data_IF_465656285492
#
_entry.id   IF_465656285492
#
_cell.length_a   1.000
_cell.length_b   1.000
_cell.length_c   1.000
_cell.angle_alpha   90.00
_cell.angle_beta   90.00
_cell.angle_gamma   90.00
#
_symmetry.space_group_name_H-M   'P 1'
#
loop_
_entity.id
_entity.type
_entity.pdbx_description
1 polymer ?
#
# COMPACT_ATOMS: atom_id res chain seq x y z
N UNK A 1 0.99 -29.68 10.43
CA UNK A 1 1.73 -28.21 11.08
C UNK A 1 0.62 -27.34 12.06
N UNK A 2 0.81 -27.45 13.67
CA UNK A 2 0.06 -26.55 13.84
C UNK A 2 0.36 -25.42 13.94
N UNK A 3 -0.08 -24.31 13.32
CA UNK A 3 0.01 -22.98 13.11
C UNK A 3 0.45 -22.40 14.27
N UNK A 4 1.68 -22.16 15.15
CA UNK A 4 1.87 -21.71 16.68
C UNK A 4 2.15 -20.50 16.02
N UNK A 5 1.38 -19.29 15.37
CA UNK A 5 1.93 -17.82 15.48
C UNK A 5 2.74 -17.36 17.11
N UNK A 6 3.73 -16.98 17.14
CA UNK A 6 4.64 -15.77 17.99
C UNK A 6 4.09 -15.01 17.40
N UNK A 7 3.65 -13.84 18.62
CA UNK A 7 3.31 -12.55 18.77
C UNK A 7 4.28 -12.35 19.73
N UNK A 8 5.12 -11.41 19.31
CA UNK A 8 6.38 -10.36 20.05
C UNK A 8 5.82 -8.47 20.21
N UNK A 9 5.88 -8.16 21.53
CA UNK A 9 5.47 -7.13 22.19
C UNK A 9 6.48 -6.15 21.03
N UNK A 10 6.43 -5.09 21.41
CA UNK A 10 7.44 -4.11 20.65
C UNK A 10 8.84 -3.87 21.11
N UNK A 11 9.09 -4.66 22.43
CA UNK A 11 10.46 -4.90 23.13
C UNK A 11 11.08 -6.04 22.86
N UNK A 12 10.38 -7.03 21.74
CA UNK A 12 11.03 -8.10 21.45
C UNK A 12 10.63 -9.26 21.92
N UNK A 13 9.84 -8.98 23.17
CA UNK A 13 9.66 -10.32 24.03
C UNK A 13 8.22 -11.33 23.73
N UNK A 14 8.60 -12.27 23.75
CA UNK A 14 7.48 -13.44 23.00
C UNK A 14 6.12 -13.58 24.21
N UNK A 15 5.39 -13.35 23.64
CA UNK A 15 3.73 -13.00 24.41
C UNK A 15 3.68 -14.84 24.49
N UNK A 16 3.55 -15.20 25.65
CA UNK A 16 3.05 -16.86 25.82
C UNK A 16 1.46 -16.63 25.18
N UNK A 17 1.40 -18.24 24.59
CA UNK A 17 0.19 -18.45 24.08
C UNK A 17 -1.38 -18.31 24.76
N UNK A 18 -1.20 -17.52 26.43
CA UNK A 18 -2.52 -17.43 26.50
C UNK A 18 -2.44 -15.69 27.09
N UNK A 19 -1.87 -14.73 26.64
CA UNK A 19 -1.89 -13.44 27.00
C UNK A 19 -2.13 -12.88 25.77
N UNK A 20 -2.52 -13.44 24.08
CA UNK A 20 -3.07 -13.01 23.24
C UNK A 20 -4.18 -12.41 23.58
N UNK A 21 -4.36 -11.65 24.30
CA UNK A 21 -5.63 -11.06 24.77
C UNK A 21 -7.52 -10.29 23.31
N UNK A 22 -5.60 -10.39 22.36
CA UNK A 22 -6.38 -9.38 20.58
C UNK A 22 -6.27 -10.23 19.87
N UNK A 23 -7.06 -11.59 20.34
CA UNK A 23 -7.24 -12.61 18.90
C UNK A 23 -9.00 -11.24 18.56
N UNK A 24 -9.10 -11.61 17.20
CA UNK A 24 -10.20 -10.68 16.75
C UNK A 24 -11.33 -11.99 17.24
N UNK A 25 -12.52 -10.94 17.65
CA UNK A 25 -13.70 -12.02 18.30
C UNK A 25 -14.36 -12.96 17.28
N UNK A 26 -14.28 -14.11 18.08
CA UNK A 26 -14.82 -15.40 17.13
C UNK A 26 -15.81 -15.06 16.13
N UNK A 27 -16.77 -13.67 15.86
CA UNK A 27 -17.71 -13.08 15.09
C UNK A 27 -16.67 -12.99 13.98
N UNK A 28 -15.77 -12.43 14.04
CA UNK A 28 -14.42 -12.13 12.88
C UNK A 28 -13.92 -12.94 11.87
N UNK A 29 -13.59 -14.55 12.90
CA UNK A 29 -12.85 -15.36 12.18
C UNK A 29 -14.56 -16.21 11.27
N UNK A 30 -15.79 -15.82 12.09
CA UNK A 30 -16.94 -16.23 11.93
C UNK A 30 -17.05 -15.33 10.54
N UNK A 31 -16.76 -14.60 10.46
CA UNK A 31 -17.33 -13.41 9.48
C UNK A 31 -16.82 -13.30 8.14
N UNK A 32 -15.06 -13.86 8.48
CA UNK A 32 -14.41 -13.87 7.19
C UNK A 32 -14.68 -15.79 6.76
N UNK A 33 -14.80 -16.85 7.23
CA UNK A 33 -15.43 -17.97 6.90
C UNK A 33 -16.70 -17.79 5.59
N UNK A 34 -17.78 -16.46 6.42
CA UNK A 34 -19.44 -16.96 5.71
C UNK A 34 -18.81 -15.64 4.61
N UNK A 35 -17.69 -14.86 4.43
CA UNK A 35 -17.13 -14.20 3.10
C UNK A 35 -17.01 -14.72 2.36
N UNK A 36 -15.48 -15.56 2.80
CA UNK A 36 -14.87 -16.00 1.86
C UNK A 36 -14.64 -17.63 1.74
N UNK A 37 -15.94 -18.43 2.74
CA UNK A 37 -15.80 -19.63 2.57
C UNK A 37 -14.90 -20.72 2.00
N UNK A 38 -14.60 -21.09 1.04
CA UNK A 38 -13.48 -22.14 0.39
C UNK A 38 -12.07 -21.10 0.52
N UNK A 39 -12.20 -20.35 0.13
CA UNK A 39 -10.86 -19.74 0.28
C UNK A 39 -10.19 -19.51 1.72
N UNK A 40 -11.24 -19.44 2.59
CA UNK A 40 -10.49 -18.79 4.48
C UNK A 40 -9.99 -20.20 4.52
N UNK A 41 -10.83 -21.85 4.30
CA UNK A 41 -10.43 -22.75 5.21
C UNK A 41 -9.02 -23.49 3.70
N UNK A 42 -8.51 -22.42 2.73
CA UNK A 42 -7.39 -23.14 1.90
C UNK A 42 -6.60 -22.04 1.70
N UNK A 43 -6.53 -20.84 3.27
CA UNK A 43 -5.36 -19.78 3.34
C UNK A 43 -5.45 -19.47 1.84
N UNK A 44 -6.73 -19.10 1.29
CA UNK A 44 -6.11 -18.68 -0.21
C UNK A 44 -4.78 -19.63 -1.37
N UNK A 45 -5.11 -20.47 -0.99
CA UNK A 45 -3.89 -20.74 -1.83
C UNK A 45 -3.63 -20.15 -3.05
N UNK A 46 -2.87 -20.62 -4.21
CA UNK A 46 -2.82 -20.10 -5.57
C UNK A 46 -4.26 -20.62 -6.40
N UNK A 47 -4.48 -21.82 -6.27
CA UNK A 47 -5.46 -22.47 -6.74
C UNK A 47 -6.57 -21.97 -6.87
N UNK A 48 -7.08 -21.71 -5.84
CA UNK A 48 -8.34 -20.79 -5.40
C UNK A 48 -8.46 -19.52 -5.40
N UNK A 49 -7.32 -18.75 -5.24
CA UNK A 49 -7.27 -17.92 -5.44
C UNK A 49 -7.47 -17.31 -7.08
N UNK A 50 -6.94 -18.23 -7.62
CA UNK A 50 -7.18 -18.43 -9.40
C UNK A 50 -8.90 -18.65 -9.55
N UNK A 51 -9.44 -19.42 -8.96
CA UNK A 51 -10.64 -19.99 -9.07
C UNK A 51 -11.58 -18.71 -8.89
N UNK A 52 -11.36 -17.95 -7.47
CA UNK A 52 -12.14 -16.59 -7.76
C UNK A 52 -11.87 -15.43 -7.91
N UNK A 53 -10.87 -15.59 -8.87
CA UNK A 53 -10.52 -14.54 -10.21
C UNK A 53 -11.22 -15.06 -11.26
N UNK A 54 -11.21 -16.26 -11.83
CA UNK A 54 -12.12 -16.50 -12.67
C UNK A 54 -13.53 -16.13 -12.05
N UNK A 55 -14.63 -16.48 -11.36
CA UNK A 55 -15.47 -16.52 -10.68
C UNK A 55 -15.98 -14.75 -10.93
N UNK A 56 -15.17 -14.08 -10.44
CA UNK A 56 -15.52 -12.67 -10.39
C UNK A 56 -14.58 -11.75 -11.46
N UNK A 57 -14.36 -12.69 -12.69
CA UNK A 57 -14.01 -11.19 -13.81
C UNK A 57 -12.55 -11.16 -13.61
N UNK A 58 -11.25 -11.15 -12.96
CA UNK A 58 -10.34 -10.70 -12.17
C UNK A 58 -9.51 -11.31 -13.52
N UNK A 59 -8.71 -10.19 -14.11
CA UNK A 59 -7.31 -11.30 -15.35
C UNK A 59 -6.27 -11.18 -14.35
N UNK A 60 -5.90 -10.04 -13.62
CA UNK A 60 -4.72 -9.74 -12.72
C UNK A 60 -4.85 -9.67 -11.90
N UNK A 61 -3.88 -9.82 -10.70
CA UNK A 61 -4.11 -9.72 -9.57
C UNK A 61 -2.28 -9.24 -9.18
N UNK A 62 -2.08 -8.43 -8.63
CA UNK A 62 -1.35 -7.81 -8.71
C UNK A 62 -0.85 -7.59 -6.64
N UNK A 63 0.08 -8.53 -6.04
CA UNK A 63 -0.26 -8.86 -4.08
C UNK A 63 0.49 -7.65 -3.68
N UNK A 64 -0.19 -7.01 -2.81
CA UNK A 64 0.63 -6.44 -1.66
C UNK A 64 0.51 -7.51 -0.69
N UNK A 65 1.94 -6.90 -0.05
CA UNK A 65 2.70 -6.99 1.01
C UNK A 65 1.17 -6.48 2.21
N UNK A 66 0.66 -7.33 3.04
CA UNK A 66 -0.04 -6.78 4.20
C UNK A 66 0.88 -6.02 5.53
N UNK A 67 0.03 -5.51 5.94
CA UNK A 67 0.69 -4.74 7.32
C UNK A 67 1.41 -5.53 8.29
N UNK A 68 1.13 -6.82 8.68
CA UNK A 68 1.60 -7.34 9.61
C UNK A 68 2.75 -8.84 9.18
N UNK A 69 2.37 -8.96 8.15
CA UNK A 69 3.08 -9.96 6.99
C UNK A 69 4.51 -8.95 6.45
N UNK A 70 4.15 -8.15 5.35
CA UNK A 70 4.86 -7.32 4.65
C UNK A 70 5.53 -6.65 4.98
N UNK A 71 5.69 -6.47 6.07
CA UNK A 71 6.58 -5.22 7.21
C UNK A 71 7.28 -5.93 7.88
N UNK A 72 7.02 -7.29 8.19
CA UNK A 72 7.73 -7.69 9.18
C UNK A 72 9.60 -8.09 8.89
N UNK A 73 9.69 -8.11 7.87
CA UNK A 73 11.40 -7.99 7.34
C UNK A 73 11.74 -6.66 8.12
N UNK A 74 11.10 -5.61 6.93
CA UNK A 74 11.78 -4.19 7.51
C UNK A 74 11.65 -3.86 8.75
N UNK A 75 10.27 -3.89 9.29
CA UNK A 75 10.08 -3.73 10.82
C UNK A 75 11.61 -4.35 11.98
N UNK A 76 11.89 -5.66 11.52
CA UNK A 76 12.59 -6.65 12.59
C UNK A 76 14.11 -5.85 11.83
N UNK A 77 14.30 -5.37 10.66
CA UNK A 77 15.44 -4.67 10.08
C UNK A 77 15.94 -3.26 10.98
N UNK A 78 14.87 -2.46 11.58
CA UNK A 78 14.63 -1.30 12.28
C UNK A 78 15.71 -1.70 13.62
N UNK A 79 15.72 -3.28 14.31
CA UNK A 79 16.31 -3.64 15.33
C UNK A 79 17.46 -4.74 14.55
N UNK A 80 17.31 -4.85 14.17
CA UNK A 80 18.26 -6.33 13.40
C UNK A 80 18.31 -6.22 12.18
N UNK A 81 19.52 -5.84 11.10
CA UNK A 81 19.51 -5.62 10.17
C UNK A 81 19.75 -6.78 9.25
N UNK A 82 20.25 -7.62 9.57
CA UNK A 82 20.50 -9.21 8.87
C UNK A 82 19.39 -9.92 9.22
N UNK A 83 18.47 -10.05 10.15
CA UNK A 83 17.25 -10.53 10.20
C UNK A 83 16.26 -10.03 9.56
N UNK A 84 16.29 -8.55 9.55
CA UNK A 84 15.24 -8.06 8.91
C UNK A 84 15.31 -8.06 7.23
N UNK A 85 16.41 -8.41 6.56
CA UNK A 85 17.04 -8.80 5.64
C UNK A 85 16.39 -10.18 5.26
N UNK A 86 17.22 -10.83 6.18
CA UNK A 86 16.58 -12.07 5.90
C UNK A 86 15.24 -12.50 5.78
N UNK A 87 14.79 -12.24 6.25
CA UNK A 87 12.67 -12.04 6.59
C UNK A 87 12.21 -11.36 5.25
N UNK A 88 12.73 -10.76 4.70
CA UNK A 88 12.56 -9.52 3.37
C UNK A 88 12.99 -10.28 1.99
N UNK A 89 14.03 -11.17 2.65
CA UNK A 89 14.55 -12.25 1.20
C UNK A 89 13.42 -13.45 1.36
N UNK A 90 13.25 -14.33 2.49
CA UNK A 90 11.80 -14.83 2.69
C UNK A 90 10.24 -14.84 2.17
N UNK A 91 9.99 -13.64 2.46
CA UNK A 91 8.74 -13.29 2.01
C UNK A 91 8.84 -12.73 0.50
N UNK A 92 9.85 -12.44 -0.29
CA UNK A 92 9.96 -12.09 -1.51
C UNK A 92 10.03 -13.53 -2.27
N UNK A 93 10.61 -14.62 -2.19
CA UNK A 93 11.00 -15.90 -2.39
C UNK A 93 9.64 -16.92 -2.25
N UNK A 94 9.15 -16.80 -0.90
CA UNK A 94 7.32 -16.89 -0.86
C UNK A 94 6.38 -16.57 -2.27
N UNK A 95 6.47 -15.05 -1.64
CA UNK A 95 5.43 -14.62 -3.28
C UNK A 95 5.59 -14.78 -4.61
N UNK A 96 6.94 -14.88 -5.19
CA UNK A 96 7.48 -15.47 -5.98
C UNK A 96 7.05 -16.65 -6.33
N UNK A 97 7.21 -17.90 -4.99
CA UNK A 97 6.93 -19.35 -5.47
C UNK A 97 4.81 -19.44 -5.58
N UNK A 98 4.67 -18.09 -4.65
CA UNK A 98 3.07 -18.09 -4.90
C UNK A 98 2.71 -18.09 -6.63
N UNK A 99 2.97 -16.73 -6.89
CA UNK A 99 2.42 -16.41 -7.99
C UNK A 99 3.05 -16.52 -9.29
N UNK A 100 4.32 -18.07 -9.09
CA UNK A 100 5.08 -18.41 -10.46
C UNK A 100 3.92 -19.92 -10.73
N UNK A 101 2.65 -20.36 -10.18
CA UNK A 101 1.38 -20.94 -10.48
C UNK A 101 1.19 -20.33 -11.74
N UNK A 102 0.97 -19.33 -11.43
CA UNK A 102 0.33 -18.43 -12.56
C UNK A 102 0.74 -16.89 -13.34
N UNK A 103 2.49 -17.11 -13.83
CA UNK A 103 3.15 -15.77 -13.28
C UNK A 103 2.40 -14.77 -14.18
N UNK A 104 1.47 -15.14 -15.33
CA UNK A 104 0.70 -13.90 -16.03
C UNK A 104 -0.32 -13.23 -15.54
N UNK A 105 -1.03 -14.19 -14.43
CA UNK A 105 -2.05 -13.60 -13.62
C UNK A 105 -1.74 -13.16 -12.34
N UNK A 106 -0.85 -13.97 -11.64
CA UNK A 106 -0.16 -13.47 -10.47
C UNK A 106 1.09 -12.90 -10.11
N UNK A 107 0.94 -11.56 -10.01
CA UNK A 107 1.93 -10.87 -9.79
C UNK A 107 2.19 -10.09 -7.87
N UNK A 108 3.35 -9.61 -7.97
CA UNK A 108 3.28 -9.24 -6.43
C UNK A 108 4.63 -7.94 -6.50
N UNK A 109 4.40 -7.56 -5.02
CA UNK A 109 5.27 -6.28 -4.83
C UNK A 109 6.18 -6.41 -4.07
N UNK A 110 7.18 -6.45 -3.87
CA UNK A 110 8.47 -6.96 -3.29
C UNK A 110 9.06 -5.97 -2.12
N UNK A 111 9.16 -6.87 -0.93
CA UNK A 111 9.71 -5.77 0.22
C UNK A 111 10.96 -5.63 0.32
N UNK A 112 11.36 -4.53 0.35
CA UNK A 112 13.19 -4.34 0.67
C UNK A 112 13.06 -3.41 2.18
N UNK A 113 14.37 -3.66 2.74
CA UNK A 113 14.70 -2.77 4.02
C UNK A 113 15.42 -1.60 3.89
N UNK A 114 15.32 -0.58 4.61
CA UNK A 114 15.89 0.30 4.81
C UNK A 114 17.18 0.82 5.21
N UNK A 115 17.54 0.02 6.27
CA UNK A 115 18.69 -0.14 7.21
C UNK A 115 20.35 -0.52 7.18
N UNK A 116 20.09 -0.91 5.63
CA UNK A 116 21.47 -1.07 4.94
C UNK A 116 21.00 -1.23 3.39
N UNK A 117 21.55 0.42 2.74
CA UNK A 117 21.44 0.63 1.38
C UNK A 117 22.01 -0.25 0.43
N UNK A 118 23.10 -1.35 0.36
CA UNK A 118 23.68 -2.12 0.00
C UNK A 118 22.63 -3.54 -0.36
N UNK A 119 21.94 -3.92 0.89
CA UNK A 119 21.08 -5.25 0.96
C UNK A 119 19.70 -4.34 0.08
N UNK A 120 19.14 -3.42 0.67
CA UNK A 120 18.38 -2.72 0.17
C UNK A 120 18.38 -2.96 -1.98
N UNK A 121 19.12 -2.58 -2.43
CA UNK A 121 19.43 -2.23 -3.58
C UNK A 121 19.65 -3.70 -4.20
N UNK A 122 20.39 -4.53 -3.25
CA UNK A 122 20.87 -6.36 -4.15
C UNK A 122 19.72 -6.71 -3.82
N UNK A 123 18.48 -6.49 -3.20
CA UNK A 123 17.33 -7.18 -3.05
C UNK A 123 16.24 -6.73 -3.64
N UNK A 124 16.38 -5.35 -4.23
CA UNK A 124 15.41 -4.86 -4.62
C UNK A 124 15.25 -5.51 -6.24
N UNK A 125 16.73 -5.22 -7.04
CA UNK A 125 17.36 -5.72 -7.94
C UNK A 125 16.65 -7.09 -8.28
N UNK A 126 17.18 -8.07 -7.11
CA UNK A 126 16.96 -9.60 -6.68
C UNK A 126 15.75 -9.88 -7.47
N UNK A 127 14.93 -8.89 -6.63
CA UNK A 127 13.01 -9.27 -6.91
C UNK A 127 12.71 -9.25 -7.44
N UNK A 128 13.22 -7.86 -8.79
CA UNK A 128 13.00 -7.41 -9.52
C UNK A 128 13.20 -8.43 -10.94
N UNK A 129 14.79 -8.74 -11.44
CA UNK A 129 15.13 -8.96 -12.19
C UNK A 129 15.03 -10.62 -12.46
N UNK A 130 15.05 -11.13 -11.05
CA UNK A 130 15.10 -12.96 -10.52
C UNK A 130 13.77 -13.55 -10.19
N UNK A 131 13.03 -12.72 -9.77
CA UNK A 131 11.56 -13.30 -8.88
C UNK A 131 10.50 -12.51 -9.28
N UNK A 132 10.53 -11.70 -10.62
CA UNK A 132 9.47 -10.96 -11.37
C UNK A 132 8.54 -10.30 -10.88
N UNK A 133 9.38 -9.51 -9.37
CA UNK A 133 8.10 -8.58 -8.79
C UNK A 133 7.86 -7.22 -9.64
N UNK A 134 6.80 -6.73 -9.80
CA UNK A 134 6.67 -5.40 -10.57
C UNK A 134 6.39 -4.66 -9.82
N UNK A 135 6.95 -4.47 -8.64
CA UNK A 135 6.79 -3.03 -8.42
C UNK A 135 7.97 -3.07 -6.75
N UNK A 136 8.41 -2.44 -6.19
CA UNK A 136 9.50 -2.46 -4.98
C UNK A 136 8.37 -1.78 -4.14
N UNK A 137 8.04 -1.76 -2.50
CA UNK A 137 7.41 -1.33 -1.67
C UNK A 137 8.28 -0.59 -1.03
N UNK A 138 7.38 0.76 -1.01
CA UNK A 138 8.16 1.91 -0.27
C UNK A 138 8.65 1.60 0.87
N UNK A 139 9.97 2.28 1.47
CA UNK A 139 10.24 1.89 2.52
C UNK A 139 10.04 2.22 3.95
N UNK A 140 9.98 1.10 5.15
CA UNK A 140 10.05 2.09 5.94
C UNK A 140 11.12 2.33 6.96
N UNK A 141 11.32 3.73 7.27
CA UNK A 141 12.17 4.35 7.49
C UNK A 141 13.17 4.18 9.26
N UNK A 142 13.96 4.17 9.40
CA UNK A 142 14.62 4.71 10.80
C UNK A 142 14.05 6.12 11.53
N UNK A 143 13.96 6.18 12.58
CA UNK A 143 13.58 7.07 13.48
C UNK A 143 14.55 8.47 13.19
N UNK A 144 13.81 9.44 12.25
CA UNK A 144 14.62 10.66 12.31
C UNK A 144 14.99 10.88 10.60
N UNK A 145 14.98 9.74 9.88
CA UNK A 145 15.14 9.46 8.36
C UNK A 145 13.83 10.16 7.88
N UNK A 146 14.69 10.59 6.73
CA UNK A 146 13.24 11.10 5.67
C UNK A 146 13.30 10.76 4.35
N UNK A 147 12.33 10.30 3.71
CA UNK A 147 12.68 9.53 2.00
C UNK A 147 13.50 10.87 1.29
N UNK A 148 13.78 12.09 1.32
CA UNK A 148 14.86 12.71 0.99
C UNK A 148 15.88 12.85 1.13
N UNK A 149 16.93 11.91 2.24
CA UNK A 149 17.77 11.61 2.36
C UNK A 149 18.65 10.90 1.30
N UNK A 150 19.88 11.37 0.99
CA UNK A 150 20.50 11.56 -0.21
C UNK A 150 20.99 10.33 -0.38
N UNK A 151 21.09 8.92 0.44
CA UNK A 151 21.45 7.75 0.64
C UNK A 151 20.08 6.80 0.30
N UNK A 152 19.03 7.54 -0.24
CA UNK A 152 18.31 7.15 -0.33
C UNK A 152 17.52 7.32 -1.80
N UNK A 153 17.99 8.25 -2.22
CA UNK A 153 18.26 8.62 -3.82
C UNK A 153 19.27 7.23 -5.12
N UNK A 154 19.79 5.87 -4.23
CA UNK A 154 20.37 5.17 -4.84
C UNK A 154 19.14 4.44 -5.28
N UNK A 155 17.34 3.75 -4.09
CA UNK A 155 16.64 3.43 -4.55
C UNK A 155 16.01 4.39 -5.77
N UNK A 156 15.50 5.55 -5.46
CA UNK A 156 14.74 5.86 -6.85
C UNK A 156 15.69 5.94 -7.99
N UNK A 157 16.80 5.58 -7.96
CA UNK A 157 17.45 5.35 -9.46
C UNK A 157 16.93 4.20 -9.99
N UNK A 158 17.37 2.85 -8.99
CA UNK A 158 17.38 1.35 -9.03
C UNK A 158 15.62 1.07 -9.63
N UNK A 159 14.84 1.97 -8.89
CA UNK A 159 13.47 1.44 -9.40
C UNK A 159 13.03 2.32 -10.84
N UNK A 160 13.46 3.47 -11.32
CA UNK A 160 14.27 4.12 -12.67
C UNK A 160 14.78 3.76 -13.75
N UNK A 161 15.49 2.99 -13.20
CA UNK A 161 16.21 1.49 -13.96
C UNK A 161 15.31 0.56 -14.68
N UNK A 162 15.24 -0.30 -13.63
CA UNK A 162 14.69 -1.14 -13.33
C UNK A 162 12.89 -0.96 -14.18
N UNK A 163 12.69 0.20 -14.04
CA UNK A 163 10.81 0.49 -14.76
C UNK A 163 9.93 -0.46 -14.22
N UNK A 164 10.37 -0.03 -13.09
CA UNK A 164 9.23 -0.65 -11.78
C UNK A 164 8.96 0.64 -10.67
N UNK A 165 7.65 0.80 -10.50
CA UNK A 165 6.93 2.12 -9.58
C UNK A 165 7.68 1.43 -7.77
N UNK A 166 7.48 2.84 -7.49
CA UNK A 166 7.53 2.46 -5.68
C UNK A 166 6.29 2.28 -5.38
N UNK A 167 5.72 1.35 -4.49
CA UNK A 167 4.47 1.49 -4.14
C UNK A 167 4.40 1.69 -2.81
N UNK A 168 3.56 3.01 -2.25
CA UNK A 168 2.89 3.35 -1.45
C UNK A 168 1.90 2.96 -0.67
N UNK A 169 2.29 2.51 0.71
CA UNK A 169 0.67 2.17 1.10
C UNK A 169 0.84 2.91 2.43
N UNK A 170 -0.40 3.52 2.67
CA UNK A 170 -0.42 3.91 4.20
C UNK A 170 -0.40 3.10 5.35
N UNK A 171 0.69 3.64 6.24
CA UNK A 171 0.79 3.12 7.70
C UNK A 171 0.00 3.85 8.68
N UNK A 172 -1.15 3.56 9.04
CA UNK A 172 -1.57 4.09 10.16
C UNK A 172 -0.74 3.78 11.56
N UNK A 173 0.16 3.82 11.50
CA UNK A 173 1.88 3.37 12.41
C UNK A 173 2.48 4.25 12.27
N UNK A 174 2.63 5.20 11.40
CA UNK A 174 3.53 5.93 11.20
C UNK A 174 3.63 7.19 12.49
N UNK A 175 5.16 7.37 12.83
CA UNK A 175 5.22 8.47 14.24
C UNK A 175 4.28 9.71 13.93
N UNK A 176 3.95 10.11 12.63
CA UNK A 176 3.04 11.29 13.00
C UNK A 176 1.72 10.85 13.68
N UNK A 177 1.59 9.97 13.45
CA UNK A 177 -0.24 9.59 14.07
C UNK A 177 -0.26 8.82 15.26
N UNK A 178 1.50 8.86 15.82
CA UNK A 178 1.56 7.84 16.98
C UNK A 178 1.22 8.82 18.15
N UNK A 179 0.20 9.86 18.47
CA UNK A 179 -0.33 10.18 19.47
C UNK A 179 -1.57 9.67 19.99
N UNK A 180 -2.03 9.72 18.38
CA UNK A 180 -3.39 9.29 18.38
C UNK A 180 -3.43 7.80 18.33
N UNK A 181 -2.65 7.03 17.69
CA UNK A 181 -2.94 5.66 18.16
C UNK A 181 -2.05 5.09 19.69
N UNK A 182 -0.95 5.94 20.43
CA UNK A 182 -1.29 5.46 21.51
C UNK A 182 -2.89 5.93 22.82
N UNK A 183 -3.39 6.89 22.12
CA UNK A 183 -4.67 7.12 22.75
C UNK A 183 -5.58 5.59 22.38
N UNK A 184 -5.32 5.39 21.19
CA UNK A 184 -6.22 3.93 20.73
C UNK A 184 -5.77 2.94 21.80
N UNK A 185 -4.57 2.19 21.49
CA UNK A 185 -3.62 1.11 22.23
C UNK A 185 -4.24 1.58 24.02
N UNK A 186 -3.73 2.82 24.81
CA UNK A 186 -4.27 2.95 26.17
C UNK A 186 -5.50 2.68 26.29
N UNK A 187 -6.81 2.93 25.16
CA UNK A 187 -8.18 2.96 25.61
C UNK A 187 -8.52 1.04 25.29
N UNK A 188 -7.94 0.62 24.53
CA UNK A 188 -7.58 -0.86 24.19
C UNK A 188 -7.25 -1.50 25.60
N UNK A 189 -6.60 -1.12 26.17
CA UNK A 189 -5.80 -1.64 27.21
C UNK A 189 -5.81 -1.82 28.65
N UNK A 190 -7.01 -0.49 28.81
CA UNK A 190 -7.44 0.22 30.12
C UNK A 190 -8.18 -0.75 30.99
N UNK A 191 -8.83 -1.52 30.10
CA UNK A 191 -10.57 -2.26 30.62
C UNK A 191 -11.10 -1.39 30.90
N UNK A 192 -11.69 0.07 30.49
CA UNK A 192 -12.78 0.89 31.16
C UNK A 192 -13.65 0.85 29.31
N UNK A 193 -14.63 0.10 29.36
CA UNK A 193 -15.79 0.07 28.30
C UNK A 193 -16.84 1.55 28.23
N UNK A 194 -16.57 2.50 28.02
CA UNK A 194 -17.37 3.11 27.99
C UNK A 194 -17.97 3.01 26.09
N UNK A 195 -19.45 3.10 26.00
CA UNK A 195 -19.98 3.48 24.91
C UNK A 195 -18.97 4.33 23.67
N UNK A 196 -18.07 5.46 24.14
CA UNK A 196 -17.23 6.36 23.34
C UNK A 196 -16.12 5.41 23.55
N UNK A 197 -15.68 4.59 23.95
CA UNK A 197 -14.40 3.90 23.56
C UNK A 197 -14.43 2.68 23.82
N UNK A 198 -15.51 2.26 22.39
CA UNK A 198 -15.03 0.71 22.18
C UNK A 198 -13.72 0.76 20.95
N UNK A 199 -13.22 -0.17 21.09
CA UNK A 199 -11.52 -0.22 20.54
C UNK A 199 -12.16 -0.77 19.25
N UNK A 200 -13.65 -1.02 18.60
CA UNK A 200 -13.84 -1.19 17.12
C UNK A 200 -13.97 0.41 16.64
N UNK A 201 -14.52 1.09 17.75
CA UNK A 201 -14.48 2.55 16.71
C UNK A 201 -13.38 3.26 16.55
N UNK A 202 -12.47 2.61 17.51
CA UNK A 202 -11.13 3.81 17.61
C UNK A 202 -10.61 3.33 16.59
N UNK A 203 -10.10 1.52 16.37
CA UNK A 203 -9.52 1.27 15.25
C UNK A 203 -10.13 1.75 13.77
N UNK A 204 -11.72 1.87 13.89
CA UNK A 204 -12.14 2.29 12.48
C UNK A 204 -12.01 3.42 12.37
N UNK A 205 -11.72 4.54 13.74
CA UNK A 205 -11.12 6.09 13.01
C UNK A 205 -9.73 5.67 12.15
N UNK A 206 -8.92 5.54 13.13
CA UNK A 206 -7.72 4.79 12.82
C UNK A 206 -7.76 5.03 11.33
N UNK A 207 -7.61 3.52 10.96
CA UNK A 207 -8.31 3.17 9.96
C UNK A 207 -8.27 4.30 8.55
N UNK A 208 -9.32 4.39 8.85
CA UNK A 208 -10.15 6.01 7.91
C UNK A 208 -9.29 6.92 7.95
N UNK A 209 -8.52 7.20 8.86
CA UNK A 209 -7.65 8.47 8.80
C UNK A 209 -6.14 8.17 8.19
N UNK A 210 -5.29 6.69 8.65
CA UNK A 210 -4.39 6.19 8.85
C UNK A 210 -3.65 6.29 7.49
N UNK A 211 -3.88 5.73 6.52
CA UNK A 211 -4.07 5.32 5.38
C UNK A 211 -3.79 6.45 4.07
N UNK A 212 -5.30 7.26 4.21
CA UNK A 212 -4.99 8.69 3.06
C UNK A 212 -3.85 9.71 3.69
N UNK A 213 -4.12 9.98 5.16
CA UNK A 213 -3.34 10.96 5.21
C UNK A 213 -2.02 10.54 5.57
N UNK A 214 -1.37 9.69 5.57
CA UNK A 214 0.11 9.33 5.27
C UNK A 214 0.25 8.80 4.01
N UNK A 215 -0.72 9.02 3.02
CA UNK A 215 -0.25 8.54 1.68
C UNK A 215 -0.66 10.20 1.29
N UNK A 216 -0.95 11.12 1.61
CA UNK A 216 -0.68 12.42 1.46
C UNK A 216 0.56 13.53 1.71
N UNK A 217 1.06 12.81 2.64
CA UNK A 217 1.89 13.19 3.26
C UNK A 217 2.94 12.67 2.25
N UNK A 218 3.32 11.34 2.68
CA UNK A 218 4.29 10.95 1.66
C UNK A 218 4.27 11.17 0.23
N UNK A 219 3.41 11.12 -0.20
CA UNK A 219 3.35 11.75 -1.94
C UNK A 219 4.14 13.51 -1.81
N UNK A 220 3.44 14.28 -0.23
CA UNK A 220 3.63 15.27 -0.89
C UNK A 220 5.30 15.57 -0.02
N UNK A 221 5.81 14.67 0.56
CA UNK A 221 7.75 14.46 0.19
C UNK A 221 8.18 14.61 -0.86
N UNK A 222 7.44 13.49 -2.05
CA UNK A 222 8.20 13.17 -2.91
C UNK A 222 7.93 14.03 -3.91
N UNK A 223 7.31 15.02 -3.63
CA UNK A 223 6.95 16.45 -4.67
C UNK A 223 7.79 17.34 -3.88
N UNK A 224 7.68 17.74 -2.71
CA UNK A 224 8.25 18.86 -2.00
C UNK A 224 9.73 18.83 -1.78
N UNK A 225 9.96 18.19 -1.56
CA UNK A 225 11.79 17.22 -1.54
C UNK A 225 12.15 17.27 -2.79
N UNK A 226 11.65 17.59 -3.98
CA UNK A 226 12.18 17.29 -5.48
C UNK A 226 12.64 15.93 -5.85
N UNK A 227 12.17 14.81 -5.06
CA UNK A 227 12.47 13.50 -5.68
C UNK A 227 11.84 13.32 -6.72
N UNK A 228 10.20 13.53 -7.10
CA UNK A 228 10.26 13.59 -8.80
C UNK A 228 10.89 14.04 -9.63
N UNK A 229 11.03 15.52 -9.21
CA UNK A 229 11.82 16.06 -9.94
C UNK A 229 13.36 15.41 -10.32
N UNK A 230 14.30 15.04 -9.48
CA UNK A 230 15.28 14.08 -9.92
C UNK A 230 14.96 13.31 -10.55
N UNK A 231 14.05 12.26 -10.38
CA UNK A 231 14.05 11.28 -11.15
C UNK A 231 12.46 11.34 -11.72
N UNK A 232 12.82 11.35 -13.22
CA UNK A 232 11.29 11.99 -13.78
C UNK A 232 10.74 10.79 -14.33
N UNK A 233 11.66 9.47 -14.42
CA UNK A 233 11.27 8.14 -14.69
C UNK A 233 10.81 7.20 -13.68
N UNK A 234 10.90 7.93 -12.42
CA UNK A 234 10.39 7.20 -11.40
C UNK A 234 8.85 7.34 -11.02
N UNK A 235 8.15 6.00 -10.97
CA UNK A 235 6.58 5.87 -10.93
C UNK A 235 5.97 5.68 -9.35
N UNK A 236 5.08 6.19 -8.98
CA UNK A 236 4.57 5.85 -7.89
C UNK A 236 3.08 5.28 -7.93
N UNK A 237 3.14 3.98 -6.97
CA UNK A 237 1.71 3.36 -7.27
C UNK A 237 1.13 3.83 -5.80
N UNK A 238 0.14 4.54 -5.33
CA UNK A 238 -0.41 5.16 -4.25
C UNK A 238 -2.03 4.20 -3.91
N UNK A 239 -1.84 3.21 -2.81
CA UNK A 239 -2.12 2.00 -2.69
C UNK A 239 -3.06 2.30 -1.40
N UNK A 240 -4.72 1.36 -1.43
CA UNK A 240 -5.31 1.37 -0.27
C UNK A 240 -5.69 2.84 0.95
N UNK A 241 -5.72 3.90 0.16
CA UNK A 241 -6.26 4.99 0.46
C UNK A 241 -7.54 5.67 -0.28
N UNK A 242 -8.59 4.93 -1.22
CA UNK A 242 -9.04 5.92 -1.88
C UNK A 242 -8.62 7.05 -2.83
N UNK A 243 -9.53 7.30 -4.14
CA UNK A 243 -8.47 8.43 -4.90
C UNK A 243 -9.58 9.65 -4.73
N UNK A 244 -10.26 9.81 -4.01
CA UNK A 244 -11.40 10.52 -4.21
C UNK A 244 -10.60 12.05 -3.07
N UNK A 245 -9.40 11.70 -2.25
CA UNK A 245 -8.89 13.05 -1.83
C UNK A 245 -8.13 13.47 -2.78
N UNK A 246 -7.61 12.93 -4.01
CA UNK A 246 -6.31 13.29 -4.76
C UNK A 246 -6.64 14.41 -5.36
N UNK A 247 -8.14 15.24 -5.76
CA UNK A 247 -8.76 16.62 -6.53
C UNK A 247 -7.86 18.05 -5.02
N UNK A 248 -8.23 17.29 -3.84
CA UNK A 248 -8.41 18.12 -2.85
C UNK A 248 -6.58 18.49 -2.07
N UNK A 249 -6.18 17.63 -2.44
CA UNK A 249 -4.67 17.61 -2.08
C UNK A 249 -3.77 18.11 -2.94
N UNK A 250 -3.81 17.41 -4.27
CA UNK A 250 -2.98 18.47 -5.31
C UNK A 250 -3.91 19.59 -5.28
N UNK A 251 -4.97 20.36 -5.44
CA UNK A 251 -5.26 21.34 -5.66
C UNK A 251 -4.50 22.18 -4.70
N UNK A 252 -4.44 21.92 -3.66
CA UNK A 252 -4.29 22.52 -2.30
C UNK A 252 -2.39 22.61 -2.39
N UNK A 253 -1.72 21.31 -2.43
CA UNK A 253 -0.39 21.36 -3.23
C UNK A 253 -0.31 22.77 -4.13
N UNK A 254 -0.65 22.91 -5.47
CA UNK A 254 -0.63 23.75 -6.21
C UNK A 254 -0.85 25.16 -5.69
N UNK A 255 -1.48 25.47 -5.18
CA UNK A 255 -1.77 26.87 -4.29
C UNK A 255 -0.75 27.11 -3.12
N UNK A 256 -0.20 26.08 -2.56
CA UNK A 256 1.16 26.15 -2.04
C UNK A 256 2.13 26.83 -2.53
N UNK A 257 2.45 26.35 -4.02
CA UNK A 257 3.44 26.65 -4.63
C UNK A 257 3.58 27.75 -5.44
N UNK A 258 2.04 28.28 -5.75
CA UNK A 258 2.14 29.38 -6.95
C UNK A 258 2.23 30.30 -6.56
N UNK A 259 3.01 30.82 -4.97
CA UNK A 259 3.22 32.14 -4.49
C UNK A 259 2.01 32.99 -3.87
N UNK A 260 0.86 33.22 -4.84
CA UNK A 260 0.04 33.84 -4.46
C UNK A 260 -0.74 33.83 -3.02
N UNK A 261 -0.73 32.90 -2.56
CA UNK A 261 -1.16 32.25 -0.88
C UNK A 261 0.39 31.69 0.09
N UNK A 262 1.42 31.51 -0.32
CA UNK A 262 2.62 31.37 0.13
C UNK A 262 3.49 32.08 1.04
N UNK A 263 3.13 32.46 1.91
CA UNK A 263 4.46 33.42 2.62
C UNK A 263 5.86 32.89 2.31
N UNK A 264 5.87 31.54 1.98
CA UNK A 264 7.25 30.52 1.84
C UNK A 264 7.77 30.60 0.27
N UNK A 265 7.09 31.38 -0.78
CA UNK A 265 7.25 31.24 -2.08
C UNK A 265 7.38 30.22 -2.81
N UNK A 266 7.36 30.04 -3.94
CA UNK A 266 7.44 28.78 -4.96
C UNK A 266 9.11 28.24 -4.11
N UNK A 267 9.11 26.73 -4.34
CA UNK A 267 9.93 26.13 -3.67
C UNK A 267 11.21 26.45 -5.32
N UNK A 268 12.43 26.52 -5.54
CA UNK A 268 12.97 27.04 -7.05
C UNK A 268 13.60 25.79 -7.77
N UNK A 269 13.77 24.82 -6.44
CA UNK A 269 14.11 23.33 -7.46
C UNK A 269 12.92 22.44 -8.15
N UNK A 270 11.60 22.93 -7.96
CA UNK A 270 10.48 22.70 -8.46
C UNK A 270 10.06 23.30 -9.90
N UNK A 271 9.99 22.55 -11.05
CA UNK A 271 9.72 22.93 -12.30
C UNK A 271 8.36 23.54 -12.84
N UNK A 272 7.50 22.76 -11.83
CA UNK A 272 6.40 22.22 -12.73
C UNK A 272 5.42 22.32 -11.33
N UNK A 273 4.19 22.10 -11.49
CA UNK A 273 2.94 21.93 -10.29
C UNK A 273 2.91 20.43 -9.44
N UNK A 274 2.64 20.53 -8.19
CA UNK A 274 2.46 19.18 -7.84
C UNK A 274 1.31 18.51 -8.74
N UNK A 275 0.48 19.12 -9.09
CA UNK A 275 -0.48 18.45 -9.63
C UNK A 275 -0.09 17.75 -11.37
N UNK A 276 1.08 18.65 -11.70
CA UNK A 276 1.61 17.84 -12.81
C UNK A 276 2.95 16.88 -12.52
N UNK A 277 3.38 16.87 -11.62
CA UNK A 277 4.31 15.96 -10.76
C UNK A 277 3.29 14.66 -11.20
N UNK A 278 2.31 14.61 -9.92
CA UNK A 278 1.32 13.21 -10.26
C UNK A 278 0.91 13.26 -11.26
N UNK A 279 0.46 13.72 -12.07
CA UNK A 279 -0.04 13.45 -13.92
C UNK A 279 1.15 12.77 -14.40
N UNK A 280 2.14 13.39 -14.01
CA UNK A 280 3.69 12.43 -14.89
C UNK A 280 3.47 11.15 -14.17
N UNK A 281 3.47 11.19 -13.14
CA UNK A 281 4.42 9.84 -12.51
C UNK A 281 3.69 8.87 -11.25
N UNK A 282 2.16 9.47 -10.70
CA UNK A 282 1.68 8.72 -10.03
C UNK A 282 0.48 8.65 -10.12
N UNK A 283 0.20 7.19 -9.58
CA UNK A 283 -1.05 6.74 -9.94
C UNK A 283 -1.60 6.28 -8.74
N UNK A 284 -2.87 6.39 -8.15
CA UNK A 284 -3.75 6.07 -7.12
C UNK A 284 -4.51 5.03 -7.28
N UNK A 285 -5.13 4.22 -6.17
CA UNK A 285 -5.66 2.80 -6.56
C UNK A 285 -6.98 3.99 -5.69
N UNK A 286 -7.84 3.20 -6.38
CA UNK A 286 -9.72 3.49 -6.15
C UNK A 286 -10.08 2.14 -5.53
N UNK A 287 -11.43 2.62 -4.46
CA UNK A 287 -12.03 1.04 -4.21
C UNK A 287 -13.30 1.00 -5.08
N UNK A 288 -13.71 -0.21 -5.06
CA UNK A 288 -15.03 -0.52 -6.29
C UNK A 288 -16.49 0.40 -5.84
N UNK A 289 -16.80 0.87 -4.24
CA UNK A 289 -17.84 1.53 -3.77
C UNK A 289 -17.31 3.12 -3.54
N UNK A 290 -16.58 3.78 -3.89
CA UNK A 290 -15.94 4.89 -3.58
C UNK A 290 -16.39 5.98 -4.09
N UNK A 291 -17.53 6.52 -3.43
CA UNK A 291 -18.80 7.60 -3.57
C UNK A 291 -17.75 8.63 -4.01
N UNK A 292 -17.01 9.21 -3.61
CA UNK A 292 -15.76 10.08 -4.37
C UNK A 292 -15.43 9.67 -5.98
N UNK A 293 -15.50 8.84 -6.41
CA UNK A 293 -14.51 8.31 -7.66
C UNK A 293 -14.82 9.41 -8.86
N UNK A 294 -16.24 9.68 -9.26
CA UNK A 294 -16.33 10.69 -9.64
C UNK A 294 -15.64 11.68 -10.15
N UNK A 295 -15.51 12.93 -8.54
CA UNK A 295 -14.64 13.81 -8.53
C UNK A 295 -13.19 13.74 -8.93
N UNK A 296 -12.48 12.26 -8.71
CA UNK A 296 -10.91 12.47 -9.33
C UNK A 296 -11.01 11.95 -10.45
N UNK A 297 -12.03 11.36 -10.87
CA UNK A 297 -12.35 10.63 -12.38
C UNK A 297 -12.31 12.25 -13.54
N UNK A 298 -12.92 12.93 -12.83
CA UNK A 298 -13.35 14.37 -13.72
C UNK A 298 -11.94 15.30 -13.37
N UNK A 299 -11.55 15.00 -12.33
CA UNK A 299 -9.55 15.99 -12.21
C UNK A 299 -8.88 15.45 -13.43
N UNK A 300 -8.87 14.04 -12.94
CA UNK A 300 -7.72 13.34 -13.82
C UNK A 300 -8.06 12.86 -15.05
N UNK A 301 -9.27 12.68 -15.51
CA UNK A 301 -9.96 13.04 -16.50
C UNK A 301 -9.45 11.47 -17.09
N UNK A 302 -9.68 10.16 -16.19
CA UNK A 302 -9.87 8.90 -15.79
C UNK A 302 -8.18 8.37 -15.96
N UNK A 303 -7.57 9.27 -15.69
CA UNK A 303 -6.09 8.68 -15.85
C UNK A 303 -5.46 9.03 -14.47
N UNK A 304 -4.06 7.89 -14.52
CA UNK A 304 -3.59 7.69 -13.24
C UNK A 304 -4.62 7.15 -11.87
N UNK A 305 -5.15 6.68 -12.67
CA UNK A 305 -6.54 6.23 -11.22
C UNK A 305 -6.30 4.44 -11.52
N UNK A 306 -5.69 3.24 -11.11
CA UNK A 306 -6.47 2.42 -10.59
C UNK A 306 -7.09 1.29 -10.10
N UNK A 307 -8.01 0.33 -10.09
CA UNK A 307 -8.87 -0.43 -9.35
C UNK A 307 -8.21 -1.33 -8.74
N UNK A 308 -8.71 -1.48 -7.06
CA UNK A 308 -8.53 -2.60 -6.48
C UNK A 308 -9.66 -3.23 -5.71
N UNK A 309 -9.50 -4.37 -5.08
CA UNK A 309 -10.64 -5.02 -4.21
C UNK A 309 -10.08 -5.25 -2.72
N UNK A 310 -8.82 -4.86 -2.41
CA UNK A 310 -8.34 -5.27 -1.10
C UNK A 310 -8.71 -6.65 -0.79
N UNK A 311 -8.77 -7.18 -1.73
CA UNK A 311 -8.91 -9.31 -1.87
C UNK A 311 -7.50 -9.71 -1.07
N UNK A 312 -7.61 -10.41 -0.12
CA UNK A 312 -9.23 -10.88 0.85
C UNK A 312 -9.01 -10.58 2.43
N UNK A 313 -8.63 -9.03 2.23
CA UNK A 313 -9.48 -8.83 3.66
C UNK A 313 -10.34 -8.41 4.16
N UNK A 314 -10.54 -8.61 5.52
CA UNK A 314 -12.04 -8.77 5.88
C UNK A 314 -12.76 -7.46 5.69
N UNK A 315 -11.89 -6.39 5.69
CA UNK A 315 -13.28 -5.05 5.73
C UNK A 315 -12.95 -4.32 4.03
N UNK A 316 -12.34 -5.68 2.83
CA UNK A 316 -12.03 -5.74 1.64
C UNK A 316 -13.42 -5.70 0.92
N UNK A 317 -14.02 -5.15 0.05
CA UNK A 317 -14.92 -5.35 -1.11
C UNK A 317 -15.63 -6.96 -0.71
N UNK A 318 -16.81 -7.12 -1.00
CA UNK A 318 -17.39 -8.29 -0.94
C UNK A 318 -17.29 -8.77 -2.88
N UNK A 319 -16.10 -9.66 -2.96
CA UNK A 319 -15.89 -10.20 -4.12
C UNK A 319 -16.88 -9.91 -5.21
N UNK A 320 -17.84 -10.97 -4.92
CA UNK A 320 -19.19 -10.66 -5.82
C UNK A 320 -19.31 -9.82 -6.40
N UNK A 321 -19.44 -8.67 -5.45
CA UNK A 321 -20.05 -6.72 -5.72
C UNK A 321 -18.99 -5.95 -6.52
N UNK A 322 -17.71 -6.75 -6.52
CA UNK A 322 -16.28 -5.60 -6.58
C UNK A 322 -16.23 -4.98 -8.27
N UNK A 323 -16.81 -5.78 -9.28
CA UNK A 323 -16.87 -5.44 -10.30
C UNK A 323 -18.09 -4.49 -10.73
N UNK A 324 -19.16 -5.36 -10.11
CA UNK A 324 -20.53 -4.65 -10.21
C UNK A 324 -20.57 -3.04 -9.87
N UNK A 325 -20.54 -2.99 -8.70
CA UNK A 325 -20.34 -2.09 -7.64
C UNK A 325 -19.64 -0.63 -8.23
N UNK A 326 -18.61 -1.63 -9.20
CA UNK A 326 -17.20 -0.18 -9.63
C UNK A 326 -18.28 0.31 -11.27
N UNK A 327 -18.79 -1.02 -11.63
CA UNK A 327 -19.28 -0.62 -13.36
C UNK A 327 -20.44 0.33 -13.20
N UNK A 328 -21.21 0.16 -11.61
CA UNK A 328 -22.56 0.99 -11.41
C UNK A 328 -21.43 3.01 -11.42
N UNK A 329 -20.59 2.92 -11.34
CA UNK A 329 -20.27 4.25 -11.52
C UNK A 329 -20.83 5.54 -12.49
N UNK A 330 -21.57 6.59 -11.94
CA UNK A 330 -21.20 7.59 -13.32
C UNK A 330 -20.58 8.24 -13.59
N UNK A 331 -19.09 7.33 -14.81
CA UNK A 331 -18.44 7.40 -15.20
C UNK A 331 -18.22 7.32 -16.25
N UNK A 332 -17.47 7.38 -17.67
CA UNK A 332 -17.70 7.89 -18.54
C UNK A 332 -16.62 6.38 -18.64
N UNK A 333 -17.31 5.21 -19.66
CA UNK A 333 -17.15 4.16 -20.42
C UNK A 333 -15.39 3.83 -20.49
N UNK A 334 -14.53 4.81 -20.67
CA UNK A 334 -13.19 5.49 -21.65
C UNK A 334 -12.43 5.30 -20.21
N UNK A 335 -13.43 5.93 -19.24
CA UNK A 335 -12.81 6.26 -17.77
C UNK A 335 -12.52 4.53 -17.58
N UNK A 336 -13.51 4.11 -17.18
CA UNK A 336 -13.44 2.58 -16.38
C UNK A 336 -12.55 2.05 -17.15
N UNK A 337 -12.10 1.98 -18.18
CA UNK A 337 -11.55 0.86 -19.32
C UNK A 337 -9.69 1.26 -18.96
N UNK A 338 -9.96 2.73 -18.54
CA UNK A 338 -8.68 3.13 -18.10
C UNK A 338 -8.45 2.73 -16.46
N UNK A 339 -9.08 3.13 -15.84
CA UNK A 339 -8.86 2.40 -14.73
C UNK A 339 -8.79 0.95 -13.94
N UNK A 340 -9.54 0.12 -15.37
CA UNK A 340 -9.37 -1.27 -14.80
C UNK A 340 -8.07 -2.27 -15.12
N UNK A 341 -7.70 -1.43 -16.58
CA UNK A 341 -6.74 -1.39 -17.39
C UNK A 341 -5.75 -1.21 -17.87
N UNK A 342 -5.45 0.38 -18.86
CA UNK A 342 -4.29 0.96 -19.66
C UNK A 342 -3.49 1.51 -18.25
N UNK A 343 -4.13 1.84 -17.07
CA UNK A 343 -3.02 2.52 -16.21
C UNK A 343 -2.72 1.97 -15.34
N UNK A 344 -3.35 0.54 -15.38
CA UNK A 344 -2.04 -0.66 -14.79
C UNK A 344 -1.27 -0.60 -15.70
N UNK A 345 -1.46 -0.76 -16.75
CA UNK A 345 -0.45 -1.42 -17.72
C UNK A 345 0.18 0.03 -17.69
N UNK A 346 0.47 1.27 -17.73
CA UNK A 346 1.48 2.02 -17.47
C UNK A 346 2.25 2.36 -16.39
N UNK A 347 1.14 1.89 -15.67
CA UNK A 347 1.83 2.05 -13.56
C UNK A 347 2.97 0.75 -13.79
N UNK A 348 2.38 -0.44 -13.88
CA UNK A 348 3.74 -1.09 -13.88
C UNK A 348 5.01 -1.70 -15.03
N UNK A 349 4.26 -1.35 -15.97
CA UNK A 349 4.78 -1.55 -17.22
C UNK A 349 4.92 -3.46 -17.62
N UNK A 350 5.81 -3.35 -18.62
CA UNK A 350 5.94 -4.22 -19.27
C UNK A 350 5.99 -5.80 -18.10
N UNK A 351 6.35 -5.59 -17.27
CA UNK A 351 6.21 -6.90 -16.55
C UNK A 351 4.97 -7.24 -15.75
N UNK A 352 4.17 -6.94 -15.85
CA UNK A 352 2.79 -6.96 -15.50
C UNK A 352 2.06 -7.98 -16.82
N UNK A 353 2.49 -8.02 -18.02
CA UNK A 353 1.98 -8.82 -18.82
C UNK A 353 2.85 -9.92 -18.94
N UNK A 354 3.58 -9.78 -18.82
CA UNK A 354 5.15 -10.83 -18.84
C UNK A 354 4.68 -12.53 -18.27
#
# INVERSE_FOLDING_TARGET
MDGTFMVYEPDGKIIPKGQIESRPPETAWKALEEKYGEAYHKWWSPDIRLKDMDRHGWDIQVLLPTGSNGNFGPRAALKDCEIGAALSRAYNNWAHDYCSVAPKRLKFIAVIISTDIKEMLAEGRRAVEKLGAVALRNVLLPKGKWLHEPEYDTLWALASELDVPIAVHGEYRNERFQPFRELVIKEETSGQRTPYHDPMTLRGLNHAMGFPFDNMATLGQFIFTGILERFPKLRLAILESNAGWAPFWLGRMDVHTHGRHSVMGKPEHLSMLPSDYFKRQCTVACDSDEAALKYAVDFLHGENIVWNTDYPHADGMEPARALPDFDAHPIPEEAKRKILWDNAIKLYGPGLLS
#
